data_IF_343034427399
#
_entry.id   IF_343034427399
#
_cell.length_a   1.000
_cell.length_b   1.000
_cell.length_c   1.000
_cell.angle_alpha   90.00
_cell.angle_beta   90.00
_cell.angle_gamma   90.00
#
_symmetry.space_group_name_H-M   'P 1'
#
loop_
_entity.id
_entity.type
_entity.pdbx_description
1 polymer ?
#
# COMPACT_ATOMS: atom_id res chain seq x y z
N UNK A 1 -16.91 -11.17 6.38
CA UNK A 1 -17.18 -10.81 7.43
C UNK A 1 -16.00 -9.30 7.91
N UNK A 2 -16.73 -8.04 7.97
CA UNK A 2 -15.67 -6.84 7.83
C UNK A 2 -14.62 -6.50 8.77
N UNK A 3 -13.13 -6.53 8.59
CA UNK A 3 -12.50 -6.00 9.94
C UNK A 3 -13.58 -5.23 10.98
N UNK A 4 -14.28 -4.64 10.96
CA UNK A 4 -15.43 -3.60 11.65
C UNK A 4 -16.06 -4.80 12.64
N UNK A 5 -16.57 -5.97 11.83
CA UNK A 5 -17.35 -6.94 12.36
C UNK A 5 -16.52 -7.35 13.28
N UNK A 6 -15.55 -7.93 13.21
CA UNK A 6 -14.45 -8.79 14.21
C UNK A 6 -14.31 -7.78 15.33
N UNK A 7 -13.99 -6.15 15.07
CA UNK A 7 -13.53 -5.45 16.28
C UNK A 7 -14.86 -5.78 17.29
N UNK A 8 -16.43 -5.70 16.42
CA UNK A 8 -17.20 -5.27 17.60
C UNK A 8 -17.40 -6.67 17.99
N UNK A 9 -17.10 -8.03 17.98
CA UNK A 9 -17.44 -9.25 18.85
C UNK A 9 -16.09 -9.24 19.30
N UNK A 10 -15.01 -8.73 19.31
CA UNK A 10 -13.61 -9.20 19.89
C UNK A 10 -13.44 -7.64 20.97
N UNK A 11 -13.96 -7.21 22.29
CA UNK A 11 -13.43 -6.14 22.78
C UNK A 11 -12.31 -6.33 23.88
N UNK A 12 -11.51 -7.45 23.67
CA UNK A 12 -10.15 -7.64 24.40
C UNK A 12 -8.85 -7.89 23.43
N UNK A 13 -8.96 -8.03 22.65
CA UNK A 13 -8.20 -8.06 21.41
C UNK A 13 -7.42 -6.83 20.98
N UNK A 14 -6.06 -6.82 20.95
CA UNK A 14 -5.46 -5.39 20.48
C UNK A 14 -5.55 -5.75 18.92
N UNK A 15 -5.43 -4.64 18.13
CA UNK A 15 -5.42 -4.35 16.75
C UNK A 15 -4.50 -5.44 16.25
N UNK A 16 -2.82 -5.21 16.56
CA UNK A 16 -2.39 -6.53 16.17
C UNK A 16 -2.55 -7.85 16.47
N UNK A 17 -3.17 -8.54 17.67
CA UNK A 17 -3.54 -9.30 17.67
C UNK A 17 -5.01 -10.00 16.56
N UNK A 18 -5.38 -8.94 16.45
CA UNK A 18 -6.45 -8.86 15.59
C UNK A 18 -6.15 -9.45 13.98
N UNK A 19 -5.25 -8.64 13.80
CA UNK A 19 -4.52 -8.26 12.08
C UNK A 19 -3.39 -9.56 12.18
N UNK A 20 -2.94 -10.28 13.18
CA UNK A 20 -2.57 -11.22 12.98
C UNK A 20 -0.41 -10.93 13.06
N UNK A 21 -0.34 -9.65 12.89
CA UNK A 21 0.43 -9.01 13.23
C UNK A 21 1.57 -8.86 14.59
N UNK A 22 2.26 -9.55 14.98
CA UNK A 22 2.95 -9.37 16.04
C UNK A 22 3.99 -8.12 16.18
N UNK A 23 4.89 -7.83 15.30
CA UNK A 23 5.55 -6.62 14.62
C UNK A 23 6.09 -6.77 13.38
N UNK A 24 6.57 -5.54 13.20
CA UNK A 24 7.52 -5.42 11.80
C UNK A 24 9.14 -5.38 12.26
N UNK A 25 10.23 -6.05 11.20
CA UNK A 25 11.45 -6.19 11.74
C UNK A 25 11.21 -6.11 10.34
N UNK A 26 12.88 -5.11 9.93
CA UNK A 26 13.03 -4.88 8.73
C UNK A 26 12.25 -4.96 7.96
N UNK A 27 12.24 -5.49 6.66
CA UNK A 27 11.64 -5.82 5.42
C UNK A 27 10.31 -6.76 5.81
N UNK A 28 9.95 -7.59 7.14
CA UNK A 28 9.41 -8.68 7.21
C UNK A 28 8.23 -7.74 8.58
N UNK A 29 7.39 -8.57 8.00
CA UNK A 29 5.94 -8.92 9.69
C UNK A 29 6.23 -10.24 9.64
N UNK A 30 6.14 -10.27 11.07
CA UNK A 30 6.08 -11.25 12.15
C UNK A 30 4.64 -11.70 12.20
N UNK A 31 4.47 -12.74 12.38
CA UNK A 31 3.36 -13.05 13.42
C UNK A 31 3.69 -14.09 14.59
N UNK A 32 2.61 -14.10 15.56
CA UNK A 32 2.74 -14.54 16.94
C UNK A 32 3.31 -15.84 16.55
N UNK A 33 3.41 -16.74 15.55
CA UNK A 33 3.33 -17.99 15.90
C UNK A 33 5.50 -17.89 14.99
N UNK A 34 5.73 -16.42 15.19
CA UNK A 34 6.94 -16.70 13.86
C UNK A 34 7.54 -16.98 13.24
N UNK A 35 6.39 -16.80 11.93
CA UNK A 35 5.88 -17.37 10.61
C UNK A 35 6.50 -15.57 10.18
N UNK A 36 7.26 -15.65 9.26
CA UNK A 36 7.83 -14.26 8.59
C UNK A 36 7.13 -13.90 6.74
N UNK A 37 6.45 -12.68 6.93
CA UNK A 37 6.08 -12.32 5.59
C UNK A 37 6.82 -11.23 5.15
N UNK A 38 7.85 -11.40 4.25
CA UNK A 38 8.32 -10.18 3.43
C UNK A 38 7.78 -9.77 2.39
N UNK A 39 8.33 -8.86 1.70
CA UNK A 39 7.51 -8.02 0.74
C UNK A 39 8.48 -7.47 -0.21
N UNK A 40 8.19 -7.66 -1.34
CA UNK A 40 8.68 -6.91 -2.92
C UNK A 40 7.65 -5.88 -3.22
N UNK A 41 8.27 -4.31 -3.52
CA UNK A 41 7.29 -3.80 -4.06
C UNK A 41 7.80 -3.66 -5.48
N UNK A 42 6.36 -3.60 -6.16
CA UNK A 42 6.09 -3.81 -7.98
C UNK A 42 6.00 -2.43 -8.68
N UNK A 43 7.20 -1.72 -9.36
CA UNK A 43 6.28 -0.70 -10.13
C UNK A 43 5.49 -1.52 -11.64
N UNK A 44 3.98 -0.94 -11.49
CA UNK A 44 3.36 -1.15 -12.35
C UNK A 44 4.26 -0.62 -13.73
N UNK A 45 4.07 -1.18 -15.32
CA UNK A 45 3.75 -0.85 -16.13
C UNK A 45 2.99 -0.04 -17.15
N UNK A 46 2.55 0.97 -17.53
CA UNK A 46 1.77 1.70 -17.82
C UNK A 46 1.65 0.85 -19.54
N UNK A 47 0.45 -0.22 -19.25
CA UNK A 47 -0.06 -1.17 -20.87
C UNK A 47 -0.66 -0.36 -21.88
N UNK A 48 -1.47 0.78 -21.82
CA UNK A 48 -1.87 1.44 -22.75
C UNK A 48 -0.85 2.15 -24.08
N UNK A 49 0.45 2.62 -23.39
CA UNK A 49 0.87 2.95 -24.53
C UNK A 49 1.80 2.30 -25.44
N UNK A 50 1.95 0.44 -25.01
CA UNK A 50 2.46 -0.31 -24.98
C UNK A 50 1.63 -1.05 -26.46
N UNK A 51 2.59 -1.55 -27.68
CA UNK A 51 2.02 -2.20 -28.35
C UNK A 51 1.77 -3.99 -28.17
N UNK A 52 0.64 -4.77 -28.84
CA UNK A 52 0.15 -5.53 -28.40
C UNK A 52 1.51 -6.99 -28.28
N UNK A 53 1.89 -7.16 -29.12
CA UNK A 53 3.65 -7.93 -28.90
C UNK A 53 4.50 -7.46 -27.76
N UNK A 54 4.14 -6.21 -27.26
CA UNK A 54 4.94 -5.87 -26.08
C UNK A 54 4.37 -6.27 -24.56
N UNK A 55 3.06 -6.10 -25.19
CA UNK A 55 2.42 -6.76 -23.69
C UNK A 55 2.13 -8.21 -23.73
N UNK A 56 1.87 -8.95 -24.78
CA UNK A 56 2.01 -10.39 -24.64
C UNK A 56 3.72 -11.02 -24.32
N UNK A 57 4.68 -10.11 -24.58
CA UNK A 57 5.93 -10.26 -24.26
C UNK A 57 6.15 -9.85 -22.93
N UNK A 58 5.49 -8.98 -22.32
CA UNK A 58 5.68 -8.89 -20.64
C UNK A 58 4.80 -9.79 -20.21
N UNK A 59 3.61 -10.75 -20.54
CA UNK A 59 3.04 -11.73 -19.59
C UNK A 59 3.52 -12.97 -19.55
N UNK A 60 4.27 -13.06 -20.89
CA UNK A 60 5.33 -13.87 -20.50
C UNK A 60 6.37 -14.15 -19.97
N UNK A 61 6.93 -12.93 -20.09
CA UNK A 61 7.79 -12.84 -18.56
C UNK A 61 7.68 -12.87 -17.63
N UNK A 62 6.06 -12.39 -16.96
CA UNK A 62 5.69 -12.18 -15.84
C UNK A 62 5.29 -13.76 -15.33
N UNK A 63 5.14 -14.74 -16.42
CA UNK A 63 4.84 -16.15 -15.88
C UNK A 63 6.40 -16.69 -15.98
N UNK A 64 7.16 -16.46 -16.76
CA UNK A 64 8.04 -17.04 -16.20
C UNK A 64 9.30 -16.44 -14.80
N UNK A 65 8.91 -15.83 -14.52
CA UNK A 65 9.33 -14.70 -13.32
C UNK A 65 8.60 -16.18 -12.23
N UNK A 66 7.35 -15.88 -12.14
CA UNK A 66 6.87 -16.69 -11.16
C UNK A 66 6.94 -18.70 -11.40
N UNK A 67 7.35 -18.61 -12.11
CA UNK A 67 7.99 -20.40 -12.02
C UNK A 67 9.78 -20.31 -11.32
N UNK A 68 10.32 -19.37 -11.76
CA UNK A 68 11.83 -19.58 -11.16
C UNK A 68 11.49 -18.63 -9.68
N UNK A 69 10.73 -17.74 -9.21
CA UNK A 69 10.90 -17.44 -7.74
C UNK A 69 9.61 -18.60 -6.80
N UNK A 70 8.75 -18.90 -7.35
CA UNK A 70 8.37 -20.11 -6.45
C UNK A 70 6.77 -19.54 -6.15
N UNK A 71 6.40 -19.68 -5.10
CA UNK A 71 4.97 -19.55 -4.80
C UNK A 71 5.49 -18.17 -4.03
N UNK A 72 4.55 -17.56 -4.43
CA UNK A 72 4.52 -15.95 -3.70
C UNK A 72 3.29 -15.37 -4.39
N UNK A 73 2.40 -14.69 -2.94
CA UNK A 73 1.29 -13.98 -3.21
C UNK A 73 1.20 -12.74 -3.73
N UNK A 74 0.43 -12.43 -4.37
CA UNK A 74 0.25 -10.81 -5.32
C UNK A 74 -0.75 -10.10 -4.40
N UNK A 75 -0.64 -8.79 -3.95
CA UNK A 75 -1.57 -8.41 -3.76
C UNK A 75 -1.54 -6.95 -4.49
N UNK A 76 -2.74 -6.15 -4.25
CA UNK A 76 -2.72 -4.43 -5.34
C UNK A 76 -3.36 -4.07 -3.82
N UNK A 77 -2.56 -2.82 -3.37
CA UNK A 77 -3.52 -2.16 -2.49
C UNK A 77 -3.70 -0.34 -3.01
N UNK A 78 -4.69 -0.64 -3.05
CA UNK A 78 -5.36 0.74 -3.68
C UNK A 78 -5.86 1.59 -2.01
N UNK A 79 -5.03 3.06 -2.07
CA UNK A 79 -5.29 4.08 -1.65
C UNK A 79 -6.74 4.95 -1.95
N UNK A 80 -7.57 4.21 -2.77
CA UNK A 80 -8.74 5.27 -3.18
C UNK A 80 -9.62 5.50 -2.19
N UNK A 81 -9.77 6.43 -1.62
CA UNK A 81 -10.63 6.96 -0.84
C UNK A 81 -11.74 7.32 -1.83
N UNK A 82 -13.24 6.70 -1.38
CA UNK A 82 -14.31 7.55 -2.20
C UNK A 82 -14.74 8.89 -1.99
N UNK A 83 -14.84 9.80 -2.82
CA UNK A 83 -15.64 10.86 -2.64
C UNK A 83 -16.96 11.18 -3.21
N UNK A 84 -17.45 9.83 -3.63
CA UNK A 84 -18.95 10.12 -4.28
C UNK A 84 -20.08 10.77 -3.08
N UNK A 85 -20.05 10.58 -2.07
CA UNK A 85 -20.80 11.01 -1.15
C UNK A 85 -20.53 12.58 -1.20
N UNK A 86 -19.65 13.24 -0.92
CA UNK A 86 -18.72 15.11 -1.13
C UNK A 86 -19.48 15.08 -2.56
N UNK A 87 -18.96 14.82 -3.65
CA UNK A 87 -19.84 14.74 -4.88
C UNK A 87 -20.94 14.75 -4.82
N UNK A 88 -21.63 14.39 -4.38
CA UNK A 88 -23.24 14.48 -4.24
C UNK A 88 -23.36 15.47 -3.53
N UNK A 89 -22.91 15.49 -2.70
CA UNK A 89 -23.17 16.94 -1.81
C UNK A 89 -23.23 17.58 -2.63
N UNK A 90 -22.13 18.39 -3.38
CA UNK A 90 -21.56 19.56 -4.14
C UNK A 90 -22.63 19.51 -4.93
N UNK A 91 -22.92 18.55 -5.46
CA UNK A 91 -23.75 18.43 -6.91
C UNK A 91 -25.39 19.12 -6.64
N UNK A 92 -25.76 18.89 -5.04
CA UNK A 92 -27.15 19.47 -4.74
C UNK A 92 -26.90 20.36 -4.24
N UNK A 93 -25.79 20.77 -3.79
CA UNK A 93 -25.30 22.35 -3.58
C UNK A 93 -25.56 23.62 -4.69
N UNK A 94 -24.58 22.92 -5.88
CA UNK A 94 -24.98 23.16 -6.95
C UNK A 94 -26.25 24.08 -7.67
N UNK A 95 -26.98 22.60 -7.53
CA UNK A 95 -27.73 22.83 -8.16
C UNK A 95 -29.31 23.63 -7.77
N UNK A 96 -28.77 24.23 -6.04
CA UNK A 96 -30.03 24.90 -5.02
C UNK A 96 -29.17 26.40 -5.12
N UNK A 97 -28.26 26.70 -5.96
CA UNK A 97 -27.02 28.20 -6.03
C UNK A 97 -27.85 28.64 -6.66
N UNK A 98 -28.20 30.07 -6.37
CA UNK A 98 -28.60 31.21 -6.93
C UNK A 98 -27.48 32.22 -7.29
N UNK A 99 -26.58 31.90 -6.75
CA UNK A 99 -25.01 32.81 -6.85
C UNK A 99 -24.60 31.97 -7.94
N UNK A 100 -24.21 32.78 -8.90
CA UNK A 100 -23.71 32.32 -10.09
C UNK A 100 -21.96 32.23 -9.68
N UNK A 101 -21.35 32.65 -9.04
CA UNK A 101 -19.84 32.91 -8.52
C UNK A 101 -20.23 31.55 -7.54
N UNK A 102 -21.34 31.15 -6.73
CA UNK A 102 -20.69 30.05 -6.01
C UNK A 102 -21.16 29.10 -6.77
N UNK A 103 -21.79 29.11 -7.83
CA UNK A 103 -22.08 27.82 -8.74
C UNK A 103 -20.33 27.16 -9.72
N UNK A 104 -20.50 28.53 -9.73
CA UNK A 104 -18.74 28.27 -10.30
C UNK A 104 -17.38 27.98 -9.71
N UNK A 105 -17.65 27.70 -8.41
CA UNK A 105 -16.85 27.79 -7.20
C UNK A 105 -16.86 25.94 -7.08
N UNK A 106 -18.22 25.35 -6.78
CA UNK A 106 -19.05 23.98 -6.41
C UNK A 106 -18.44 23.48 -7.96
N UNK A 107 -18.43 23.90 -9.53
CA UNK A 107 -17.92 23.05 -9.84
C UNK A 107 -16.42 22.81 -10.59
N UNK A 108 -15.92 24.06 -9.95
CA UNK A 108 -13.94 23.71 -9.72
C UNK A 108 -13.89 22.80 -8.44
N UNK A 109 -14.59 22.63 -7.37
CA UNK A 109 -14.55 21.77 -6.36
C UNK A 109 -14.98 20.37 -6.61
N UNK A 110 -15.68 20.29 -7.47
CA UNK A 110 -15.68 18.97 -8.45
C UNK A 110 -14.86 18.37 -9.20
N UNK A 111 -14.51 19.14 -10.00
CA UNK A 111 -13.41 18.80 -10.58
C UNK A 111 -12.27 18.30 -9.96
N UNK A 112 -11.34 19.29 -8.88
CA UNK A 112 -10.58 18.99 -8.41
C UNK A 112 -10.84 17.19 -7.22
N UNK A 113 -12.38 17.30 -6.80
CA UNK A 113 -12.58 15.61 -6.61
C UNK A 113 -12.38 14.42 -7.73
N UNK A 114 -13.00 14.66 -8.79
CA UNK A 114 -12.59 14.12 -9.97
C UNK A 114 -10.69 13.83 -10.42
N UNK A 115 -10.42 14.97 -9.81
CA UNK A 115 -9.00 14.78 -10.41
C UNK A 115 -7.88 13.90 -9.63
N UNK A 116 -8.16 14.16 -7.79
CA UNK A 116 -7.72 13.60 -7.22
C UNK A 116 -8.15 11.95 -6.82
N UNK A 117 -9.04 12.03 -7.57
CA UNK A 117 -9.97 10.47 -7.53
C UNK A 117 -8.97 9.64 -9.01
N UNK A 118 -9.00 10.52 -10.01
CA UNK A 118 -8.22 9.83 -11.14
C UNK A 118 -6.81 9.82 -10.43
N UNK A 119 -6.04 10.66 -10.03
CA UNK A 119 -4.58 10.66 -9.26
C UNK A 119 -4.52 9.40 -8.43
N UNK A 120 -5.01 9.52 -7.35
CA UNK A 120 -5.14 8.26 -6.71
C UNK A 120 -5.85 6.09 -7.70
N UNK A 121 -6.88 6.45 -8.06
CA UNK A 121 -6.81 5.29 -8.93
C UNK A 121 -5.12 5.16 -9.57
N UNK A 122 -4.08 5.82 -9.92
CA UNK A 122 -3.45 6.02 -10.33
C UNK A 122 -1.92 5.21 -9.39
N UNK A 123 -2.38 5.34 -8.18
CA UNK A 123 -1.58 5.32 -6.97
C UNK A 123 -1.40 3.79 -6.55
N UNK A 124 -2.17 2.97 -7.50
CA UNK A 124 -2.07 1.46 -7.07
C UNK A 124 -0.74 1.14 -6.79
N UNK A 125 -0.38 0.48 -5.45
CA UNK A 125 1.01 0.14 -5.12
C UNK A 125 0.70 -1.71 -5.26
N UNK A 126 1.48 -2.33 -5.73
CA UNK A 126 1.37 -3.72 -6.10
C UNK A 126 2.46 -4.26 -5.34
N UNK A 127 2.61 -5.43 -4.78
CA UNK A 127 3.62 -6.06 -3.99
C UNK A 127 3.50 -7.35 -3.96
N UNK A 128 4.65 -8.36 -4.11
CA UNK A 128 4.89 -9.56 -4.19
C UNK A 128 5.05 -10.42 -2.68
N UNK A 129 4.49 -10.81 -2.10
CA UNK A 129 4.59 -11.48 -0.27
C UNK A 129 4.98 -12.70 -0.43
N UNK A 130 6.14 -13.00 0.46
CA UNK A 130 6.76 -14.81 0.69
C UNK A 130 6.54 -14.62 1.87
N UNK A 131 6.14 -16.54 2.03
CA UNK A 131 6.08 -16.65 3.17
C UNK A 131 7.17 -17.38 3.20
N UNK A 132 7.56 -17.63 5.07
CA UNK A 132 9.09 -17.74 5.49
C UNK A 132 8.94 -18.62 6.87
N UNK A 133 9.36 -19.76 7.13
CA UNK A 133 9.49 -20.50 8.13
C UNK A 133 9.69 -19.55 9.38
N UNK A 134 9.06 -20.44 10.35
CA UNK A 134 9.98 -19.44 11.52
C UNK A 134 11.23 -20.01 11.42
N UNK A 135 11.84 -21.14 11.07
CA UNK A 135 13.09 -21.52 11.12
C UNK A 135 13.96 -20.90 10.07
N UNK A 136 13.64 -20.07 9.13
CA UNK A 136 14.04 -19.61 8.01
C UNK A 136 14.61 -18.46 9.16
N UNK A 137 16.31 -18.14 8.64
CA UNK A 137 16.84 -17.29 9.09
C UNK A 137 16.80 -16.04 8.63
N UNK A 138 16.97 -14.83 9.08
CA UNK A 138 17.26 -13.60 8.19
C UNK A 138 18.03 -13.48 7.22
N UNK A 139 19.21 -13.73 7.20
CA UNK A 139 19.91 -14.02 5.95
C UNK A 139 19.59 -14.55 4.98
N UNK A 140 18.49 -15.82 5.01
CA UNK A 140 18.07 -16.38 4.33
C UNK A 140 17.04 -16.02 3.55
N UNK A 141 16.23 -15.20 4.64
CA UNK A 141 14.90 -14.39 3.80
C UNK A 141 15.58 -13.37 2.99
N UNK A 142 16.56 -12.52 3.24
CA UNK A 142 17.76 -11.52 2.62
C UNK A 142 17.94 -12.24 0.95
N UNK A 143 18.19 -13.22 1.34
CA UNK A 143 19.36 -14.03 0.25
C UNK A 143 17.91 -14.32 -0.92
N UNK A 144 16.72 -14.66 -0.65
CA UNK A 144 15.68 -15.03 -1.42
C UNK A 144 15.22 -13.67 -2.01
N UNK A 145 14.63 -12.92 -1.20
CA UNK A 145 14.06 -11.56 -1.73
C UNK A 145 15.98 -10.96 -2.58
N UNK A 146 16.97 -10.83 -2.61
CA UNK A 146 17.64 -10.17 -3.42
C UNK A 146 17.66 -11.32 -4.38
N UNK A 147 17.29 -12.58 -4.55
CA UNK A 147 17.34 -13.59 -5.50
C UNK A 147 16.49 -13.03 -6.80
N UNK A 148 15.18 -13.23 -5.70
CA UNK A 148 13.65 -12.04 -6.86
C UNK A 148 13.72 -10.99 -7.17
N UNK A 149 14.63 -10.41 -6.57
CA UNK A 149 14.71 -8.77 -7.23
C UNK A 149 15.51 -8.85 -8.60
N UNK A 150 16.19 -9.75 -8.41
CA UNK A 150 17.46 -9.68 -9.43
C UNK A 150 16.52 -10.45 -10.49
N UNK A 151 15.69 -11.59 -10.56
CA UNK A 151 14.69 -12.58 -11.66
C UNK A 151 13.79 -11.10 -12.15
N UNK A 152 13.26 -10.79 -11.55
CA UNK A 152 12.67 -9.22 -11.84
C UNK A 152 13.26 -7.91 -12.49
N UNK A 153 14.54 -7.85 -12.19
CA UNK A 153 15.60 -6.95 -13.09
C UNK A 153 15.65 -7.52 -14.45
N UNK A 154 16.12 -8.43 -14.27
CA UNK A 154 16.85 -9.65 -15.50
C UNK A 154 15.47 -9.68 -16.48
N UNK A 155 14.49 -9.58 -16.04
CA UNK A 155 12.86 -9.96 -16.93
C UNK A 155 12.46 -8.09 -17.19
N UNK A 156 13.18 -7.35 -17.10
CA UNK A 156 12.61 -5.79 -16.96
C UNK A 156 11.78 -5.30 -16.52
N UNK A 157 11.47 -5.89 -15.61
CA UNK A 157 10.33 -5.06 -14.10
C UNK A 157 11.21 -4.69 -13.21
N UNK A 158 10.91 -3.64 -12.75
CA UNK A 158 11.53 -2.56 -12.07
C UNK A 158 10.80 -3.16 -10.44
N UNK A 159 11.45 -3.43 -9.57
CA UNK A 159 11.44 -3.83 -8.34
C UNK A 159 12.16 -3.92 -6.91
N UNK A 160 11.83 -3.46 -5.79
CA UNK A 160 12.88 -3.75 -4.33
C UNK A 160 11.84 -4.34 -3.46
N UNK A 161 13.32 -4.21 -2.82
CA UNK A 161 12.23 -4.59 -1.64
C UNK A 161 12.08 -3.56 -0.37
N UNK A 162 10.86 -4.15 0.35
CA UNK A 162 9.94 -3.18 1.21
C UNK A 162 10.59 -3.12 2.02
N UNK A 163 10.53 -1.10 2.60
CA UNK A 163 11.02 -1.19 3.71
C UNK A 163 10.34 -1.40 5.23
N UNK A 164 10.59 -1.05 6.18
CA UNK A 164 9.82 -1.00 7.28
C UNK A 164 8.85 -0.05 7.22
N UNK A 165 9.13 1.30 6.87
CA UNK A 165 7.89 2.12 6.12
C UNK A 165 6.86 1.93 5.48
N UNK A 166 7.27 1.53 4.10
CA UNK A 166 6.35 1.03 3.10
C UNK A 166 5.27 -0.31 4.11
N UNK A 167 6.23 -1.06 4.88
CA UNK A 167 4.84 -1.69 5.54
C UNK A 167 4.56 -1.26 5.85
N UNK A 168 4.44 -0.44 7.15
CA UNK A 168 3.72 0.55 8.09
C UNK A 168 2.77 1.00 7.32
N UNK A 169 2.77 1.95 6.28
CA UNK A 169 1.82 2.78 5.25
C UNK A 169 1.38 1.97 4.68
N UNK A 170 1.40 0.49 3.75
CA UNK A 170 0.53 -0.25 3.14
C UNK A 170 -0.60 -0.73 4.91
N UNK A 171 -0.07 -1.32 6.09
CA UNK A 171 -0.96 -1.70 7.31
C UNK A 171 -2.11 -0.11 6.88
N UNK A 172 -1.39 1.05 7.27
CA UNK A 172 -2.26 2.36 7.44
C UNK A 172 -3.41 2.49 6.54
N UNK A 173 -2.88 1.98 5.11
CA UNK A 173 -3.77 1.90 3.54
C UNK A 173 -4.94 0.80 4.12
N UNK A 174 -4.63 -0.32 4.62
CA UNK A 174 -5.47 -1.67 4.84
C UNK A 174 -6.62 -1.39 6.30
N UNK A 175 -6.13 -0.63 7.29
CA UNK A 175 -6.94 -0.30 8.36
C UNK A 175 -7.62 1.22 8.35
N UNK A 176 -7.55 1.76 6.93
CA UNK A 176 -8.38 3.28 6.64
C UNK A 176 -7.83 3.78 7.69
N UNK A 177 -6.36 4.20 8.13
CA UNK A 177 -6.09 5.12 9.19
C UNK A 177 -5.70 6.69 8.04
N UNK A 178 -5.74 7.79 8.15
CA UNK A 178 -5.06 9.13 7.49
C UNK A 178 -3.75 8.61 7.16
N UNK A 179 -3.63 8.75 5.88
CA UNK A 179 -1.79 8.60 5.56
C UNK A 179 -1.36 10.27 5.71
N UNK A 180 -1.87 11.15 6.14
CA UNK A 180 -1.39 12.53 5.93
C UNK A 180 -0.49 12.82 6.54
N UNK A 181 0.76 12.42 7.18
CA UNK A 181 1.78 12.11 8.24
C UNK A 181 3.07 11.17 7.07
N UNK A 182 3.44 12.09 6.69
CA UNK A 182 5.17 11.58 6.50
C UNK A 182 6.16 10.85 6.61
N UNK A 183 5.34 10.88 7.89
CA UNK A 183 6.36 10.09 9.17
C UNK A 183 5.75 8.84 10.07
N UNK A 184 5.91 7.53 10.01
CA UNK A 184 4.87 6.47 10.83
C UNK A 184 5.74 6.96 12.11
N UNK A 185 5.61 7.53 13.10
CA UNK A 185 6.34 7.23 14.37
C UNK A 185 6.51 6.05 14.46
N UNK A 186 7.31 4.95 15.06
CA UNK A 186 6.99 3.77 15.92
C UNK A 186 6.90 3.83 17.29
N UNK A 187 6.19 5.29 18.08
CA UNK A 187 5.69 5.99 19.43
C UNK A 187 5.40 6.96 19.15
N UNK A 188 4.46 7.05 20.03
CA UNK A 188 3.61 9.12 19.91
C UNK A 188 4.87 9.97 20.40
N UNK A 189 5.07 11.13 20.25
CA UNK A 189 6.32 11.65 20.22
C UNK A 189 7.90 11.90 19.48
N UNK A 190 7.68 10.59 19.01
CA UNK A 190 9.36 10.41 18.47
C UNK A 190 9.99 11.55 17.75
N UNK A 191 9.05 12.19 16.86
CA UNK A 191 9.56 13.16 16.37
C UNK A 191 9.89 14.90 16.97
N UNK A 192 9.28 14.70 18.70
CA UNK A 192 9.27 15.54 19.44
C UNK A 192 11.06 15.38 20.26
N UNK A 193 11.39 14.28 20.32
CA UNK A 193 12.37 14.01 20.95
C UNK A 193 13.84 14.64 20.06
N UNK A 194 14.07 14.75 18.57
CA UNK A 194 14.88 14.98 18.31
C UNK A 194 14.87 16.30 18.73
N UNK A 195 14.01 17.30 18.46
CA UNK A 195 14.26 18.70 18.83
C UNK A 195 14.41 19.24 20.39
N UNK A 196 14.32 18.34 21.25
CA UNK A 196 15.02 18.27 22.38
C UNK A 196 16.11 18.09 22.78
N UNK A 197 16.59 17.00 21.69
CA UNK A 197 17.94 16.89 21.78
C UNK A 197 19.24 18.06 21.14
N UNK A 198 18.28 18.59 19.90
CA UNK A 198 19.05 19.93 19.63
C UNK A 198 19.25 21.29 20.42
N UNK A 199 18.46 21.33 21.60
CA UNK A 199 18.15 22.33 22.51
C UNK A 199 19.51 22.21 23.38
N UNK A 200 19.96 20.87 23.90
CA UNK A 200 21.49 20.82 24.76
C UNK A 200 22.92 21.34 23.84
#
# INVERSE_FOLDING_TARGET
>A
MSLQDKLKKNKKLSVRKLIGAASIKDCCLMNYSGEKTAFLILTPSNLSILPDNEVVGKIKRLTAIHEEIGTADYICINSTQSYDQNKHFIRNLESSERNQKLRELDQQDLRFLDDIQIKMATSREFMAAFHFSPRDSMEHVEMVLNKAVQIFKNNSFATRIASKNDLKRCLAINLEQDIYEDTSQDFDGENHLKVLEMKK
#
